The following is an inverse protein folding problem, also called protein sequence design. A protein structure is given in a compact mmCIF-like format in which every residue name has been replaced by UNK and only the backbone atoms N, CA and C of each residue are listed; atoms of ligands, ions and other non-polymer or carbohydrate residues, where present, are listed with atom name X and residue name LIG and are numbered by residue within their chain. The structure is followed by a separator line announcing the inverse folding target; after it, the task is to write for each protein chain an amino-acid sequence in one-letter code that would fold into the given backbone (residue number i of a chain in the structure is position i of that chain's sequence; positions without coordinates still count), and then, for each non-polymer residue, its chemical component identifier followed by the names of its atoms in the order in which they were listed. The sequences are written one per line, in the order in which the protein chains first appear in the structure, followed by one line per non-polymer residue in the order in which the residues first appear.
data_IF_416510554708
#
_entry.id   IF_416510554708
#
_cell.length_a   1.000
_cell.length_b   1.000
_cell.length_c   1.000
_cell.angle_alpha   90.00
_cell.angle_beta   90.00
_cell.angle_gamma   90.00
#
_symmetry.space_group_name_H-M   'P 1'
#
loop_
_entity.id
_entity.type
_entity.pdbx_description
1 polymer ?
#
# COMPACT_ATOMS: atom_id res chain seq x y z
N UNK A 1 7.90 18.08 -9.92
CA UNK A 1 6.26 17.59 -9.70
C UNK A 1 5.56 19.22 -9.85
N UNK A 2 4.26 19.12 -11.13
CA UNK A 2 3.99 20.08 -11.29
C UNK A 2 3.09 20.82 -9.88
N UNK A 3 2.67 21.68 -9.51
CA UNK A 3 1.93 22.18 -8.09
C UNK A 3 0.74 21.67 -8.52
N UNK A 4 -0.02 21.66 -9.63
CA UNK A 4 -1.44 21.49 -10.51
C UNK A 4 -1.67 20.34 -10.11
N UNK A 5 -0.58 19.10 -9.72
CA UNK A 5 -1.38 17.89 -9.53
C UNK A 5 -1.65 17.36 -7.99
N UNK A 6 -2.80 16.89 -7.95
CA UNK A 6 -3.26 16.59 -6.35
C UNK A 6 -2.89 15.00 -6.19
N UNK A 7 -2.82 14.62 -7.49
CA UNK A 7 -2.93 12.79 -6.85
C UNK A 7 -1.84 12.14 -7.70
N UNK A 8 -1.60 10.92 -7.15
CA UNK A 8 -0.81 10.13 -8.13
C UNK A 8 -1.38 8.92 -8.09
N UNK A 9 -1.29 8.42 -9.00
CA UNK A 9 -1.60 6.78 -8.72
C UNK A 9 -0.62 5.81 -9.62
N UNK A 10 0.03 5.12 -8.90
CA UNK A 10 0.60 4.10 -9.25
C UNK A 10 -0.30 2.74 -9.99
N UNK A 11 -0.22 1.82 -11.03
CA UNK A 11 -0.68 0.84 -11.25
C UNK A 11 0.33 0.09 -12.11
N UNK A 12 0.01 -0.89 -12.08
CA UNK A 12 1.20 -2.06 -12.53
C UNK A 12 0.34 -2.29 -14.03
N UNK A 13 0.84 -2.35 -14.88
CA UNK A 13 0.32 -2.66 -16.62
C UNK A 13 -0.55 -3.71 -16.54
N UNK A 14 -0.45 -4.86 -15.72
CA UNK A 14 -1.08 -6.37 -15.68
C UNK A 14 -2.72 -5.84 -14.79
N UNK A 15 -2.89 -4.83 -14.30
CA UNK A 15 -4.10 -4.71 -13.98
C UNK A 15 -5.29 -4.76 -14.58
N UNK A 16 -6.49 -5.81 -14.30
CA UNK A 16 -6.71 -5.79 -15.53
C UNK A 16 -8.66 -5.19 -15.19
N UNK A 17 -9.11 -4.68 -13.90
CA UNK A 17 -10.00 -4.19 -13.41
C UNK A 17 -9.73 -3.38 -12.21
N UNK A 18 -10.22 -2.40 -12.38
CA UNK A 18 -10.27 -1.25 -11.38
C UNK A 18 -12.21 -1.19 -10.95
N UNK A 19 -12.19 -1.13 -9.70
CA UNK A 19 -13.97 -0.87 -9.26
C UNK A 19 -13.97 0.74 -9.84
N UNK A 20 -14.98 0.87 -10.36
CA UNK A 20 -15.55 2.36 -10.57
C UNK A 20 -15.09 3.11 -9.33
N UNK A 21 -15.30 2.88 -8.58
CA UNK A 21 -15.51 3.91 -6.94
C UNK A 21 -14.63 3.68 -6.21
N UNK A 22 -13.32 2.83 -6.59
CA UNK A 22 -12.05 2.68 -6.24
C UNK A 22 -11.86 4.23 -5.78
N UNK A 23 -11.28 4.80 -7.14
CA UNK A 23 -10.35 5.83 -6.92
C UNK A 23 -11.24 7.10 -6.58
N UNK A 24 -12.25 7.56 -6.40
CA UNK A 24 -13.17 8.04 -5.26
C UNK A 24 -12.70 8.06 -4.19
N UNK A 25 -13.16 6.74 -3.32
CA UNK A 25 -12.92 6.17 -2.17
C UNK A 25 -11.49 6.74 -2.06
N UNK A 26 -10.48 6.32 -3.16
CA UNK A 26 -9.09 6.93 -1.98
C UNK A 26 -8.98 7.99 -2.02
N UNK A 27 -9.24 9.42 -3.20
CA UNK A 27 -9.45 10.71 -3.46
C UNK A 27 -9.57 11.30 -2.29
N UNK A 28 -10.90 10.96 -1.75
CA UNK A 28 -11.89 11.34 -0.99
C UNK A 28 -11.26 10.75 0.41
N UNK A 29 -10.86 9.91 0.25
CA UNK A 29 -10.14 9.34 2.42
C UNK A 29 -9.71 10.21 2.91
N UNK A 30 -9.16 11.27 2.45
CA UNK A 30 -7.91 12.24 3.29
C UNK A 30 -6.52 11.91 3.72
N UNK A 31 -6.47 10.53 3.27
CA UNK A 31 -5.22 10.00 3.53
C UNK A 31 -3.93 9.99 2.76
N UNK A 32 -2.99 9.68 3.33
CA UNK A 32 -1.45 10.17 2.54
C UNK A 32 -0.70 9.34 1.65
N UNK A 33 -1.26 8.03 1.61
CA UNK A 33 -1.15 6.70 0.92
C UNK A 33 -2.11 5.83 1.12
N UNK A 34 -2.68 5.22 0.30
CA UNK A 34 -3.52 4.03 0.48
C UNK A 34 -3.29 2.79 -0.87
N UNK A 35 -3.31 1.92 -0.48
CA UNK A 35 -3.78 0.53 -1.07
C UNK A 35 -4.91 0.25 -1.10
N UNK A 36 -5.24 -0.54 -2.03
CA UNK A 36 -6.37 -1.75 -2.18
C UNK A 36 -5.66 -3.27 -1.92
N UNK A 37 -6.64 -4.05 -1.62
CA UNK A 37 -5.89 -5.89 -2.14
C UNK A 37 -6.06 -5.77 -3.42
N UNK A 38 -5.18 -6.50 -3.95
CA UNK A 38 -5.14 -6.89 -5.44
C UNK A 38 -5.24 -8.16 -5.40
N UNK A 39 -6.21 -8.48 -6.11
CA UNK A 39 -6.95 -10.03 -6.31
C UNK A 39 -6.62 -10.71 -7.66
N UNK A 40 -5.90 -11.88 -7.51
CA UNK A 40 -5.45 -12.41 -8.68
C UNK A 40 -6.85 -13.78 -8.69
N UNK A 41 -7.29 -14.13 -10.20
CA UNK A 41 -7.96 -15.51 -10.27
C UNK A 41 -6.78 -16.17 -10.68
N UNK A 42 -6.59 -17.49 -9.89
CA UNK A 42 -5.75 -18.48 -10.19
C UNK A 42 -6.46 -19.94 -10.13
N UNK A 43 -6.90 -20.40 -11.48
CA UNK A 43 -8.20 -21.67 -11.44
C UNK A 43 -9.05 -21.77 -10.55
N UNK A 44 -9.91 -20.53 -11.09
CA UNK A 44 -10.81 -20.42 -9.75
C UNK A 44 -10.58 -20.00 -8.57
N UNK A 45 -10.08 -19.44 -8.22
CA UNK A 45 -9.96 -18.82 -6.86
C UNK A 45 -9.26 -17.53 -6.84
N UNK A 46 -9.41 -16.69 -6.08
CA UNK A 46 -9.20 -15.30 -5.37
C UNK A 46 -8.34 -15.71 -4.75
N UNK A 47 -6.77 -15.62 -5.33
CA UNK A 47 -5.69 -15.66 -4.03
C UNK A 47 -5.13 -13.44 -3.79
N UNK A 48 -4.94 -13.56 -2.82
CA UNK A 48 -3.96 -12.27 -2.40
C UNK A 48 -2.58 -12.19 -3.61
N UNK A 49 -2.95 -10.89 -4.74
CA UNK A 49 -1.36 -11.22 -5.28
C UNK A 49 -0.42 -10.46 -4.82
N UNK A 50 -1.05 -9.38 -4.35
CA UNK A 50 0.42 -8.24 -4.17
C UNK A 50 0.53 -8.54 -2.22
N UNK A 51 1.75 -9.26 -2.02
CA UNK A 51 2.38 -9.50 -0.74
C UNK A 51 3.13 -8.36 -0.01
N UNK A 52 3.30 -7.37 -0.55
CA UNK A 52 4.01 -6.29 -0.27
C UNK A 52 3.53 -5.01 1.27
N UNK A 53 2.13 -5.36 1.02
CA UNK A 53 1.27 -4.27 1.95
C UNK A 53 1.18 -5.57 3.23
N UNK A 54 1.90 -5.30 4.14
CA UNK A 54 1.74 -5.83 5.52
C UNK A 54 2.13 -4.90 6.64
N UNK A 55 1.44 -5.47 8.26
CA UNK A 55 1.91 -5.19 9.61
C UNK A 55 3.22 -5.63 9.69
N UNK A 56 3.77 -5.14 10.38
CA UNK A 56 5.30 -6.09 11.60
C UNK A 56 6.66 -5.62 11.18
N UNK A 57 7.20 -6.43 11.89
CA UNK A 57 8.66 -6.61 11.64
C UNK A 57 9.29 -7.28 10.48
N UNK A 58 9.16 -6.67 8.66
CA UNK A 58 9.99 -7.63 7.95
C UNK A 58 11.81 -7.55 8.27
N UNK A 59 12.69 -8.47 8.90
CA UNK A 59 14.21 -8.82 8.95
C UNK A 59 14.21 -8.94 7.54
N UNK A 60 15.25 -8.66 7.37
CA UNK A 60 16.11 -9.31 5.93
C UNK A 60 15.91 -10.27 6.00
N UNK A 61 15.54 -11.09 4.54
CA UNK A 61 15.63 -12.65 4.51
C UNK A 61 17.01 -13.26 4.23
N UNK A 62 17.13 -14.18 5.40
CA UNK A 62 15.67 -15.37 5.36
C UNK A 62 15.72 -15.62 6.71
N UNK A 63 14.45 -14.70 7.65
CA UNK A 63 14.26 -14.49 8.99
C UNK A 63 12.60 -14.85 9.58
N UNK A 64 12.15 -15.68 10.48
CA UNK A 64 11.20 -15.88 10.79
C UNK A 64 9.73 -14.48 10.01
N UNK A 65 9.24 -14.77 9.33
CA UNK A 65 8.10 -13.56 8.87
C UNK A 65 6.97 -13.31 10.25
N UNK A 66 7.23 -12.58 11.25
CA UNK A 66 6.38 -12.11 11.89
C UNK A 66 5.55 -10.89 11.35
N UNK A 67 5.28 -11.06 9.84
CA UNK A 67 4.26 -10.06 9.12
C UNK A 67 2.86 -10.76 9.04
N UNK A 68 2.10 -9.73 8.90
CA UNK A 68 0.89 -9.96 8.93
C UNK A 68 0.01 -9.05 6.83
N UNK A 69 -0.08 -9.94 6.59
CA UNK A 69 -0.26 -9.51 5.23
C UNK A 69 -1.49 -8.95 5.24
N UNK A 70 -1.82 -8.09 4.70
CA UNK A 70 -3.06 -6.89 4.33
C UNK A 70 -4.64 -8.10 4.12
N UNK A 71 -4.50 -8.89 3.49
CA UNK A 71 -5.27 -9.74 3.35
C UNK A 71 -6.33 -10.51 4.90
N UNK A 72 -5.10 -10.53 5.89
CA UNK A 72 -5.00 -10.79 7.15
C UNK A 72 -5.32 -9.36 8.38
N UNK A 73 -5.14 -8.89 8.02
CA UNK A 73 -4.99 -7.60 8.49
C UNK A 73 -6.17 -6.86 8.63
N UNK A 74 -7.05 -6.91 7.53
CA UNK A 74 -8.35 -6.35 7.09
C UNK A 74 -9.31 -6.35 8.00
N UNK A 75 -9.95 -5.80 8.86
CA UNK A 75 -10.61 -5.72 9.65
C UNK A 75 -11.59 -5.01 8.88
N UNK A 76 -12.67 -5.75 8.37
CA UNK A 76 -13.82 -5.25 7.86
C UNK A 76 -14.91 -4.37 8.26
N UNK A 77 -14.53 -4.28 9.64
CA UNK A 77 -15.87 -3.63 10.95
C UNK A 77 -14.79 -2.15 10.49
N UNK A 78 -13.39 -1.91 10.39
CA UNK A 78 -12.86 -0.70 9.93
C UNK A 78 -13.11 -0.07 8.51
N UNK A 79 -13.33 1.49 7.79
CA UNK A 79 -12.79 1.44 6.98
C UNK A 79 -11.34 1.05 6.07
N UNK A 80 -10.64 1.37 6.70
CA UNK A 80 -8.83 0.96 6.88
C UNK A 80 -8.36 0.72 7.60
N UNK A 81 -7.25 -0.19 7.42
CA UNK A 81 -6.11 -0.59 8.31
C UNK A 81 -4.98 -0.08 7.90
N UNK A 82 -3.97 -0.01 9.25
CA UNK A 82 -2.64 0.81 9.18
C UNK A 82 -1.97 -0.21 8.58
N UNK A 83 -0.63 0.35 7.66
CA UNK A 83 0.26 -0.53 7.43
C UNK A 83 1.66 -0.32 7.38
N UNK A 84 2.57 -0.90 7.86
CA UNK A 84 4.03 -0.59 8.18
C UNK A 84 4.95 -0.56 6.29
N UNK A 85 3.95 -1.47 5.40
CA UNK A 85 4.19 -1.30 4.27
C UNK A 85 3.43 -1.43 3.20
N UNK A 86 3.89 -0.95 1.88
CA UNK A 86 3.11 -1.42 0.81
C UNK A 86 3.43 -1.72 -0.34
N UNK A 87 2.75 -2.20 -1.46
CA UNK A 87 2.96 -2.56 -2.48
C UNK A 87 2.82 -1.58 -3.31
N UNK A 88 3.14 -2.01 -4.71
CA UNK A 88 2.91 -0.63 -5.78
C UNK A 88 1.95 -1.18 -6.74
N UNK A 89 1.26 -2.20 -6.96
CA UNK A 89 0.55 -3.35 -7.69
C UNK A 89 -0.75 -2.17 -8.55
N UNK A 90 -1.61 -1.54 -7.11
CA UNK A 90 -2.07 -0.36 -7.14
C UNK A 90 -1.60 0.30 -6.36
N UNK A 91 -0.88 1.65 -6.05
CA UNK A 91 -0.94 2.66 -4.75
C UNK A 91 -1.71 4.36 -5.46
N UNK A 92 -2.55 4.38 -4.81
CA UNK A 92 -2.60 6.51 -4.50
C UNK A 92 -1.51 6.53 -3.63
N UNK A 93 -1.38 7.95 -3.75
CA UNK A 93 -0.44 8.86 -2.97
C UNK A 93 -0.76 10.15 -3.53
N UNK A 94 -1.15 10.86 -2.12
CA UNK A 94 -1.37 12.27 -2.25
C UNK A 94 -0.25 13.05 -2.79
N UNK A 95 0.14 13.93 -3.94
CA UNK A 95 1.09 14.45 -4.56
C UNK A 95 2.12 15.32 -3.87
N UNK A 96 1.78 15.66 -2.56
CA UNK A 96 2.41 16.30 -1.47
C UNK A 96 3.53 15.45 -0.61
N UNK A 97 3.66 14.37 -0.75
CA UNK A 97 3.92 13.22 -0.27
C UNK A 97 5.26 12.70 -0.97
N UNK A 98 4.83 12.94 -2.17
CA UNK A 98 6.23 12.83 -3.44
C UNK A 98 7.30 14.19 -3.34
N UNK A 99 6.42 15.29 -3.05
CA UNK A 99 6.92 16.61 -2.74
C UNK A 99 7.75 17.04 -1.47
N UNK A 100 7.37 16.10 -0.84
CA UNK A 100 8.33 15.94 0.50
C UNK A 100 9.56 15.23 0.42
N UNK A 101 9.63 14.73 -0.78
CA UNK A 101 10.87 13.63 -0.94
C UNK A 101 10.55 11.88 -0.39
N UNK A 102 9.11 11.76 -0.52
CA UNK A 102 8.88 9.95 -0.18
C UNK A 102 8.79 9.76 -1.63
N UNK A 103 9.77 9.25 -2.20
CA UNK A 103 10.39 7.86 -3.25
C UNK A 103 10.70 7.04 -2.96
N UNK A 104 10.27 5.63 -4.54
CA UNK A 104 10.93 4.51 -4.05
C UNK A 104 12.63 4.38 -4.14
N UNK A 105 13.24 4.35 -3.34
CA UNK A 105 14.73 4.09 -3.43
C UNK A 105 15.37 3.20 -4.70
N UNK A 106 15.93 2.89 -5.42
CA UNK A 106 16.87 2.13 -5.90
C UNK A 106 17.82 1.74 -4.93
N UNK A 107 18.10 1.82 -3.71
CA UNK A 107 19.20 1.34 -2.81
C UNK A 107 18.56 1.14 -1.56
N UNK A 108 19.20 0.45 -0.58
CA UNK A 108 18.92 -0.01 0.57
C UNK A 108 18.90 1.53 1.81
N UNK A 109 17.80 1.77 1.71
CA UNK A 109 17.58 2.87 3.24
C UNK A 109 18.36 2.30 4.55
N UNK A 110 19.21 2.72 4.49
CA UNK A 110 20.20 2.17 6.04
C UNK A 110 19.73 3.29 6.80
N UNK A 111 19.27 2.97 7.85
CA UNK A 111 19.16 3.95 9.49
C UNK A 111 20.20 4.40 9.93
N UNK A 112 21.01 5.18 10.12
CA UNK A 112 22.18 5.01 11.06
C UNK A 112 22.22 4.69 12.20
N UNK A 113 20.97 4.82 12.79
CA UNK A 113 20.62 4.48 14.31
C UNK A 113 20.46 3.21 14.66
N UNK A 114 21.31 2.39 15.52
CA UNK A 114 21.19 1.13 15.75
C UNK A 114 20.17 0.44 16.37
N UNK A 115 19.05 1.05 15.65
CA UNK A 115 17.60 0.33 15.95
C UNK A 115 17.38 0.22 14.25
N UNK A 116 17.02 -0.66 13.54
CA UNK A 116 16.62 -0.62 12.25
C UNK A 116 14.96 0.15 12.38
N UNK A 117 15.31 1.75 12.08
CA UNK A 117 14.01 2.92 12.07
C UNK A 117 14.06 3.09 10.49
N UNK A 118 13.96 2.13 9.45
CA UNK A 118 13.80 2.21 8.12
C UNK A 118 12.81 3.58 7.55
N UNK A 119 13.12 4.75 7.96
CA UNK A 119 12.64 5.75 7.14
C UNK A 119 11.77 5.83 7.66
N UNK A 120 10.68 5.71 8.70
CA UNK A 120 9.64 6.06 9.25
C UNK A 120 9.05 7.00 9.28
N UNK A 121 9.89 8.02 9.43
CA UNK A 121 9.64 9.57 9.85
C UNK A 121 8.15 10.22 9.24
N UNK A 122 7.98 9.52 7.76
CA UNK A 122 7.06 9.73 6.61
C UNK A 122 5.99 9.05 6.52
N UNK A 123 6.68 7.77 7.28
CA UNK A 123 5.71 6.30 7.01
C UNK A 123 4.38 6.23 7.73
N UNK A 124 4.62 6.75 9.14
CA UNK A 124 3.69 6.68 9.89
C UNK A 124 2.07 7.20 10.02
N UNK A 125 1.70 7.47 8.72
CA UNK A 125 0.54 7.69 8.34
C UNK A 125 0.07 6.40 6.81
N UNK A 126 -0.15 5.76 7.26
CA UNK A 126 -0.15 4.74 5.53
C UNK A 126 -1.65 3.70 5.97
N UNK A 127 -2.99 4.25 5.74
CA UNK A 127 -3.78 2.93 5.77
C UNK A 127 -4.80 2.89 4.36
N UNK A 128 -5.17 1.48 4.49
CA UNK A 128 -5.23 0.97 3.40
C UNK A 128 -7.21 0.68 3.25
N UNK A 129 -7.50 0.18 1.86
CA UNK A 129 -8.90 0.82 1.14
C UNK A 129 -9.23 -0.25 0.69
N UNK A 130 -10.52 -1.09 1.44
CA UNK A 130 -11.48 -1.87 1.32
C UNK A 130 -11.44 -1.91 -0.15
N UNK A 131 -11.12 -2.92 -0.86
CA UNK A 131 -11.77 -3.69 -2.44
C UNK A 131 -12.76 -4.21 -2.27
N UNK A 132 -13.81 -4.06 -2.07
CA UNK A 132 -14.90 -4.94 -2.48
C UNK A 132 -15.42 -4.66 -4.14
N UNK A 133 -15.14 -5.87 -4.34
CA UNK A 133 -15.60 -5.70 -6.11
C UNK A 133 -17.18 -6.24 -5.59
N UNK A 134 -18.73 -4.94 -5.96
CA UNK A 134 -19.76 -4.70 -5.70
C UNK A 134 -20.36 -6.18 -6.71
N UNK A 135 -20.95 -7.15 -5.92
CA UNK A 135 -21.52 -7.95 -6.65
C UNK A 135 -20.59 -9.56 -7.45
N UNK A 136 -19.60 -9.56 -6.89
CA UNK A 136 -19.19 -10.93 -7.01
C UNK A 136 -18.57 -11.54 -5.70
#
# INVERSE_FOLDING_TARGET
MEACHQHVLLVDADVKVIPAHLLDKMALSGLDIVTPVCFSNFRSQWINYDQNAWVGQRRVRPADQSVKLLDKVDDKSKPYAPLDSVGATMLYVRADVHRQDVIFPMHYVLSAVNRVEKATTALKQKVVLHCTLPGF
#
